data_IF_484727778564
#
_entry.id   IF_484727778564
#
_cell.length_a   1.000
_cell.length_b   1.000
_cell.length_c   1.000
_cell.angle_alpha   90.00
_cell.angle_beta   90.00
_cell.angle_gamma   90.00
#
_symmetry.space_group_name_H-M   'P 1'
#
loop_
_entity.id
_entity.type
_entity.pdbx_description
1 polymer ?
#
# COMPACT_ATOMS: atom_id res chain seq x y z
N UNK A 1 20.17 1.83 1.64
CA UNK A 1 19.63 1.39 2.73
C UNK A 1 18.80 0.60 3.33
N UNK A 2 18.62 0.04 4.29
CA UNK A 2 17.96 -1.26 4.88
C UNK A 2 17.01 -1.38 4.19
N UNK A 3 16.67 -2.13 3.15
CA UNK A 3 15.19 -2.24 2.85
C UNK A 3 14.13 -2.42 4.08
N UNK A 4 14.46 -3.55 4.62
CA UNK A 4 14.03 -3.70 5.85
C UNK A 4 13.18 -2.70 7.06
N UNK A 5 14.42 -1.54 7.24
CA UNK A 5 14.25 -0.16 7.91
C UNK A 5 13.18 0.48 7.65
N UNK A 6 13.14 0.07 6.08
CA UNK A 6 12.46 0.99 5.08
C UNK A 6 10.69 0.69 5.16
N UNK A 7 10.52 -0.44 5.16
CA UNK A 7 9.84 -1.25 5.14
C UNK A 7 8.91 -1.01 7.31
N UNK A 8 9.80 -1.22 8.03
CA UNK A 8 9.31 -0.71 9.41
C UNK A 8 8.87 0.46 9.86
N UNK A 9 10.01 1.70 8.94
CA UNK A 9 9.00 2.85 9.29
C UNK A 9 7.39 3.06 8.34
N UNK A 10 7.59 2.18 7.00
CA UNK A 10 6.22 2.39 6.60
C UNK A 10 5.24 1.69 7.64
N UNK A 11 5.36 0.49 7.96
CA UNK A 11 4.76 -0.03 8.92
C UNK A 11 4.17 0.51 10.03
N UNK A 12 5.05 1.28 10.88
CA UNK A 12 4.78 2.18 12.35
C UNK A 12 4.21 2.99 11.83
N UNK A 13 3.17 4.05 10.61
CA UNK A 13 2.56 4.71 10.45
C UNK A 13 1.15 4.14 9.83
N UNK A 14 0.99 2.49 9.22
CA UNK A 14 0.35 2.14 8.32
C UNK A 14 -1.31 1.61 9.59
N UNK A 15 -2.19 2.30 9.42
CA UNK A 15 -3.53 1.93 10.35
C UNK A 15 -4.57 1.90 9.12
N UNK A 16 -5.73 1.15 10.02
CA UNK A 16 -6.78 1.07 8.97
C UNK A 16 -6.99 2.24 8.39
N UNK A 17 -7.18 3.57 9.41
CA UNK A 17 -7.76 4.83 8.83
C UNK A 17 -7.04 5.44 7.41
N UNK A 18 -5.29 5.06 8.73
CA UNK A 18 -4.29 5.59 7.26
C UNK A 18 -4.64 5.20 6.14
N UNK A 19 -4.91 3.94 5.82
CA UNK A 19 -4.83 3.38 4.71
C UNK A 19 -6.17 3.45 3.44
N UNK A 20 -7.28 4.06 4.58
CA UNK A 20 -8.45 4.28 4.22
C UNK A 20 -8.48 5.55 3.40
N UNK A 21 -7.65 6.55 4.14
CA UNK A 21 -6.95 7.89 3.40
C UNK A 21 -6.53 7.97 2.24
N UNK A 22 -5.81 6.83 2.22
CA UNK A 22 -4.72 6.95 1.19
C UNK A 22 -5.58 6.60 0.11
N UNK A 23 -6.40 5.01 0.08
CA UNK A 23 -6.97 4.90 -0.94
C UNK A 23 -8.07 5.72 -1.41
N UNK A 24 -8.99 6.54 -0.61
CA UNK A 24 -9.93 7.41 -1.02
C UNK A 24 -9.23 8.55 -1.70
N UNK A 25 -8.28 8.88 -1.08
CA UNK A 25 -7.35 9.87 -1.76
C UNK A 25 -6.87 9.77 -3.32
N UNK A 26 -6.67 8.47 -3.44
CA UNK A 26 -5.97 7.94 -4.90
C UNK A 26 -7.39 8.13 -5.39
N UNK A 27 -8.28 7.59 -5.04
CA UNK A 27 -9.74 7.28 -5.79
C UNK A 27 -10.12 8.47 -6.65
N UNK A 28 -10.12 9.36 -5.36
CA UNK A 28 -10.44 10.68 -6.07
C UNK A 28 -9.91 11.48 -7.31
N UNK A 29 -8.72 11.46 -7.46
CA UNK A 29 -7.34 11.22 -8.71
C UNK A 29 -7.87 11.23 -9.45
N UNK A 30 -8.90 9.62 -9.52
CA UNK A 30 -9.53 8.41 -11.15
C UNK A 30 -10.33 9.48 -11.84
N UNK A 31 -10.98 9.15 -12.87
CA UNK A 31 -12.00 9.41 -13.39
C UNK A 31 -13.21 8.32 -12.78
N UNK A 32 -14.39 9.18 -12.63
CA UNK A 32 -15.61 8.70 -12.15
C UNK A 32 -15.67 6.92 -12.45
N UNK A 33 -15.27 6.22 -13.75
CA UNK A 33 -15.64 5.20 -14.24
C UNK A 33 -14.36 4.16 -13.41
N UNK A 34 -13.58 4.41 -12.81
CA UNK A 34 -12.20 4.01 -12.15
C UNK A 34 -12.29 4.45 -10.58
N UNK A 35 -12.88 4.89 -9.95
CA UNK A 35 -12.23 5.09 -8.78
C UNK A 35 -13.04 4.31 -7.69
N UNK A 36 -13.79 2.99 -8.32
CA UNK A 36 -14.41 2.02 -7.25
C UNK A 36 -12.98 1.43 -7.36
N UNK A 37 -12.02 1.68 -7.76
CA UNK A 37 -10.81 0.45 -7.82
C UNK A 37 -9.03 0.93 -7.63
N UNK A 38 -8.49 0.74 -7.15
CA UNK A 38 -7.04 0.90 -6.40
C UNK A 38 -6.03 0.05 -6.93
N UNK A 39 -5.26 0.00 -7.17
CA UNK A 39 -4.46 -1.33 -7.84
C UNK A 39 -3.49 -1.22 -6.58
N UNK A 40 -3.39 -2.36 -5.99
CA UNK A 40 -1.99 -2.49 -4.87
C UNK A 40 -0.42 -1.41 -5.22
N UNK A 41 0.27 -1.85 -6.62
CA UNK A 41 1.08 -0.84 -6.62
C UNK A 41 1.07 0.66 -6.49
N UNK A 42 -0.14 1.06 -6.78
CA UNK A 42 -0.49 2.52 -6.99
C UNK A 42 -0.17 3.11 -5.19
N UNK A 43 -1.13 2.01 -4.46
CA UNK A 43 -1.24 1.89 -3.08
C UNK A 43 -0.22 2.19 -2.44
N UNK A 44 0.92 1.10 -2.74
CA UNK A 44 2.65 1.09 -2.28
C UNK A 44 3.35 1.77 -2.88
N UNK A 45 3.23 2.55 -3.73
CA UNK A 45 3.85 3.72 -4.06
C UNK A 45 3.29 4.78 -3.55
N UNK A 46 2.07 4.95 -2.82
CA UNK A 46 2.14 6.28 -2.09
C UNK A 46 2.18 6.51 -0.72
N UNK A 47 2.19 5.21 -0.11
CA UNK A 47 2.99 4.86 1.42
C UNK A 47 4.71 4.88 1.42
N UNK A 48 5.26 4.71 0.07
CA UNK A 48 6.56 4.99 0.06
C UNK A 48 6.80 6.29 0.24
N UNK A 49 6.24 7.40 -1.05
CA UNK A 49 6.55 8.09 -1.06
C UNK A 49 6.24 9.56 0.12
N UNK A 50 4.87 8.89 0.64
CA UNK A 50 4.62 9.55 1.90
C UNK A 50 5.59 9.42 2.80
N UNK A 51 5.72 8.19 3.33
CA UNK A 51 7.33 7.80 4.64
C UNK A 51 8.89 8.33 4.18
N UNK A 52 8.73 9.18 2.58
CA UNK A 52 10.03 9.29 1.99
C UNK A 52 10.73 8.32 1.79
N UNK A 53 10.72 7.23 1.81
CA UNK A 53 11.63 6.27 1.69
C UNK A 53 11.25 4.89 0.36
N UNK A 54 13.04 4.63 0.09
CA UNK A 54 12.84 3.73 -1.07
C UNK A 54 12.62 1.91 0.10
N UNK A 55 12.32 1.03 -0.53
CA UNK A 55 12.26 -0.28 -0.69
C UNK A 55 13.11 -0.96 -1.49
N UNK A 56 13.80 -0.16 -2.24
CA UNK A 56 15.24 -0.97 -2.99
C UNK A 56 15.07 -1.38 -3.70
N UNK A 57 15.91 -2.40 -4.70
CA UNK A 57 15.88 -3.36 -5.90
C UNK A 57 16.74 -4.77 -5.20
N UNK A 58 16.37 -5.76 -5.68
CA UNK A 58 16.49 -6.92 -5.72
C UNK A 58 16.24 -8.07 -4.51
N UNK A 59 16.78 -8.66 -4.52
CA UNK A 59 15.87 -9.94 -2.94
C UNK A 59 15.54 -9.04 -1.69
N UNK A 60 16.25 -7.92 -1.41
CA UNK A 60 16.20 -7.84 -0.08
C UNK A 60 14.66 -6.58 -0.23
N UNK A 61 14.88 -6.12 -1.66
CA UNK A 61 13.67 -5.20 -1.90
C UNK A 61 12.54 -5.51 -2.00
N UNK A 62 12.74 -6.97 -2.92
CA UNK A 62 11.49 -7.89 -3.27
C UNK A 62 10.53 -8.38 -2.09
N UNK A 63 11.16 -8.81 -0.88
CA UNK A 63 11.35 -9.38 0.09
C UNK A 63 10.19 -8.05 1.14
N UNK A 64 10.94 -6.90 1.11
CA UNK A 64 10.16 -5.89 1.41
C UNK A 64 8.67 -5.30 1.31
N UNK A 65 8.98 -5.40 -0.31
CA UNK A 65 7.73 -5.81 -1.01
C UNK A 65 6.59 -6.54 -0.86
N UNK A 66 7.23 -7.73 -0.79
CA UNK A 66 6.05 -8.68 -0.41
C UNK A 66 5.60 -8.53 1.01
N UNK A 67 6.44 -7.92 2.26
CA UNK A 67 6.37 -7.54 3.62
C UNK A 67 5.12 -6.63 3.41
N UNK A 68 4.96 -5.41 2.39
CA UNK A 68 4.50 -4.30 2.64
C UNK A 68 2.80 -5.01 2.04
N UNK A 69 2.71 -5.34 0.86
CA UNK A 69 1.71 -6.22 0.20
C UNK A 69 0.97 -7.11 0.74
N UNK A 70 1.28 -7.80 1.89
CA UNK A 70 0.46 -8.87 3.08
C UNK A 70 0.18 -7.89 4.01
N UNK A 71 1.24 -6.55 4.80
CA UNK A 71 0.55 -5.65 5.32
C UNK A 71 -0.63 -4.63 5.10
N UNK A 72 -0.79 -4.67 3.58
CA UNK A 72 -1.83 -3.76 3.08
C UNK A 72 -3.03 -4.51 3.24
N UNK A 73 -2.55 -5.77 2.83
CA UNK A 73 -4.02 -6.82 2.47
C UNK A 73 -5.05 -6.92 3.88
N UNK A 74 -3.63 -7.47 4.75
CA UNK A 74 -4.18 -7.90 6.25
C UNK A 74 -4.91 -6.69 6.73
N UNK A 75 -4.59 -5.28 6.20
CA UNK A 75 -5.12 -4.13 7.12
C UNK A 75 -6.27 -4.01 6.05
N UNK A 76 -6.35 -3.94 4.68
CA UNK A 76 -7.71 -3.55 4.28
C UNK A 76 -9.10 -4.53 5.00
N UNK A 77 -8.61 -5.64 5.02
CA UNK A 77 -9.44 -6.63 5.93
C UNK A 77 -10.00 -6.01 7.25
N UNK A 78 -9.54 -5.29 7.73
CA UNK A 78 -10.24 -4.37 8.83
C UNK A 78 -10.92 -3.01 8.84
N UNK A 79 -10.61 -2.72 7.47
CA UNK A 79 -11.70 -1.80 6.68
C UNK A 79 -13.14 -1.63 6.32
N UNK A 80 -14.47 -1.59 6.89
CA UNK A 80 -15.52 -1.31 6.68
C UNK A 80 -15.84 -0.63 5.15
N UNK A 81 -16.52 -1.62 3.87
CA UNK A 81 -16.87 -1.28 2.87
C UNK A 81 -15.44 -1.17 1.81
N UNK A 82 -13.99 -1.44 2.01
CA UNK A 82 -13.36 -1.88 1.16
C UNK A 82 -13.05 -3.54 1.08
N UNK A 83 -12.32 -4.22 0.39
CA UNK A 83 -12.13 -5.50 -0.39
C UNK A 83 -10.59 -5.82 -0.89
N UNK A 84 -10.44 -6.28 -0.27
CA UNK A 84 -8.59 -6.52 -1.04
C UNK A 84 -8.92 -7.95 -2.07
N UNK A 85 -9.18 -7.65 -3.62
CA UNK A 85 -9.26 -8.76 -4.56
C UNK A 85 -7.68 -8.55 -4.96
N UNK A 86 -7.14 -9.79 -5.40
CA UNK A 86 -5.98 -10.51 -5.80
C UNK A 86 -6.31 -10.56 -7.19
N UNK A 87 -5.73 -9.86 -8.16
CA UNK A 87 -5.98 -9.78 -9.52
C UNK A 87 -5.55 -11.11 -9.68
N UNK A 88 -6.27 -12.35 -10.47
CA UNK A 88 -5.67 -13.44 -10.94
C UNK A 88 -5.18 -13.22 -12.43
N UNK A 89 -4.14 -13.20 -12.98
CA UNK A 89 -3.24 -13.05 -14.08
C UNK A 89 -2.55 -14.30 -14.74
#
# INVERSE_FOLDING_TARGET
MDSQKSLEKILSTLTPDHLRNVVLGLASQQSPDTRQSVTLPTIMDALTAQAGVDLGEGAEGWSAQLGLKKAIADMVAHIPGMQFVEGDS
#
